data_IF_630047092921
#
_entry.id   IF_630047092921
#
_cell.length_a   1.000
_cell.length_b   1.000
_cell.length_c   1.000
_cell.angle_alpha   90.00
_cell.angle_beta   90.00
_cell.angle_gamma   90.00
#
_symmetry.space_group_name_H-M   'P 1'
#
loop_
_entity.id
_entity.type
_entity.pdbx_description
1 polymer ?
#
# COMPACT_ATOMS: atom_id res chain seq x y z
N UNK A 1 -1.86 10.91 -4.24
CA UNK A 1 -1.45 11.78 -3.17
C UNK A 1 0.07 10.91 -2.55
N UNK A 2 0.17 9.93 -2.84
CA UNK A 2 1.25 8.92 -2.06
C UNK A 2 2.18 8.27 -3.07
N UNK A 3 2.02 8.33 -4.70
CA UNK A 3 2.17 7.65 -5.70
C UNK A 3 4.06 7.92 -5.44
N UNK A 4 4.23 9.04 -5.25
CA UNK A 4 5.61 9.63 -5.34
C UNK A 4 6.86 9.28 -4.26
N UNK A 5 6.14 8.19 -3.28
CA UNK A 5 6.60 7.26 -1.86
C UNK A 5 7.19 6.03 -2.52
N UNK A 6 6.20 5.61 -3.49
CA UNK A 6 6.79 4.86 -4.16
C UNK A 6 7.79 4.40 -5.63
N UNK A 7 7.53 3.49 -6.47
CA UNK A 7 8.67 3.79 -7.24
C UNK A 7 8.05 3.89 -8.79
N UNK A 8 6.89 2.72 -9.44
CA UNK A 8 6.00 3.18 -10.43
C UNK A 8 4.80 2.63 -10.34
N UNK A 9 3.65 2.83 -11.42
CA UNK A 9 2.52 1.76 -11.46
C UNK A 9 2.36 0.77 -12.21
N UNK A 10 3.68 0.66 -12.80
CA UNK A 10 4.10 -0.53 -13.52
C UNK A 10 4.43 -1.83 -12.55
N UNK A 11 3.57 -3.36 -11.88
CA UNK A 11 4.45 -4.19 -11.35
C UNK A 11 5.63 -4.52 -11.23
N UNK A 12 5.77 -4.65 -12.23
CA UNK A 12 7.39 -5.20 -12.68
C UNK A 12 8.14 -4.42 -12.02
N UNK A 13 8.39 -3.04 -12.48
CA UNK A 13 9.26 -2.18 -12.18
C UNK A 13 9.41 -2.20 -10.48
N UNK A 14 8.23 -1.90 -10.57
CA UNK A 14 7.98 -1.54 -8.68
C UNK A 14 8.31 -2.73 -7.97
N UNK A 15 8.14 -4.01 -8.40
CA UNK A 15 8.71 -4.94 -7.42
C UNK A 15 10.45 -4.73 -8.10
N UNK A 16 11.21 -4.96 -8.50
CA UNK A 16 12.41 -4.93 -8.74
C UNK A 16 12.72 -3.56 -8.12
N UNK A 17 12.06 -2.64 -7.66
CA UNK A 17 12.69 -1.21 -7.03
C UNK A 17 12.07 -2.03 -5.73
N UNK A 18 11.00 -2.70 -5.19
CA UNK A 18 10.95 -2.83 -3.74
C UNK A 18 12.50 -4.23 -3.50
N UNK A 19 11.92 -4.91 -4.10
CA UNK A 19 13.43 -6.27 -4.10
C UNK A 19 15.14 -5.38 -3.61
N UNK A 20 15.70 -5.16 -4.51
CA UNK A 20 16.81 -4.20 -4.16
C UNK A 20 16.59 -3.59 -3.07
N UNK A 21 15.70 -2.82 -3.01
CA UNK A 21 15.85 -1.53 -1.36
C UNK A 21 15.66 -2.84 -0.36
N UNK A 22 15.01 -3.56 -0.09
CA UNK A 22 14.91 -4.27 1.21
C UNK A 22 16.15 -5.16 1.25
N UNK A 23 16.88 -5.41 -0.03
CA UNK A 23 18.07 -6.51 0.24
C UNK A 23 19.01 -5.27 0.43
N UNK A 24 19.23 -3.96 0.48
CA UNK A 24 19.93 -2.75 0.79
C UNK A 24 19.85 -2.60 2.35
N UNK A 25 18.71 -2.56 2.56
CA UNK A 25 18.03 -2.36 4.13
C UNK A 25 18.64 -3.25 4.80
N UNK A 26 18.23 -4.77 4.64
CA UNK A 26 18.49 -5.76 5.16
C UNK A 26 19.98 -6.01 5.59
N UNK A 27 20.93 -5.74 4.43
CA UNK A 27 22.26 -6.26 4.32
C UNK A 27 22.95 -5.53 5.20
N UNK A 28 22.54 -3.79 5.76
CA UNK A 28 22.57 -3.20 6.85
C UNK A 28 22.52 -3.23 8.48
N UNK A 29 21.77 -4.84 8.04
CA UNK A 29 21.61 -4.69 9.69
C UNK A 29 20.15 -4.88 10.21
N UNK A 30 19.41 -3.86 9.18
CA UNK A 30 17.99 -3.07 9.54
C UNK A 30 16.82 -4.32 9.34
N UNK A 31 15.54 -3.79 9.97
CA UNK A 31 14.48 -4.75 9.71
C UNK A 31 13.59 -3.49 8.41
N UNK A 32 13.80 -4.29 7.22
CA UNK A 32 12.73 -3.71 6.28
C UNK A 32 11.23 -3.64 6.74
N UNK A 33 10.32 -2.74 5.87
CA UNK A 33 8.63 -3.30 6.25
C UNK A 33 8.62 -2.51 4.53
N UNK A 34 8.13 -3.59 3.95
CA UNK A 34 7.05 -3.65 3.00
C UNK A 34 5.49 -2.93 3.32
N UNK A 35 5.29 -1.46 2.10
CA UNK A 35 3.94 -0.80 2.79
C UNK A 35 3.36 -0.31 1.87
N UNK A 36 1.84 -0.17 1.43
CA UNK A 36 1.20 -0.41 2.55
C UNK A 36 0.36 -1.30 1.97
N UNK A 37 0.15 -2.54 2.77
CA UNK A 37 -0.87 -3.61 2.34
C UNK A 37 -1.60 -3.99 2.74
N UNK A 38 -2.37 -3.73 1.76
CA UNK A 38 -2.82 -3.30 0.60
C UNK A 38 -3.91 -2.17 0.27
N UNK A 39 -4.41 -1.80 -1.13
CA UNK A 39 -5.01 -1.04 -1.72
C UNK A 39 -5.27 0.21 -0.97
N UNK A 40 -4.35 1.12 -0.77
CA UNK A 40 -4.13 2.59 -0.48
C UNK A 40 -4.06 3.05 -1.43
N UNK A 41 -4.77 3.60 -2.53
CA UNK A 41 -4.33 4.12 -3.81
C UNK A 41 -4.95 5.73 -3.40
N UNK A 42 -5.30 6.30 -2.49
CA UNK A 42 -5.76 7.44 -2.49
C UNK A 42 -5.99 7.61 -1.10
N UNK A 43 -5.97 9.12 -0.89
CA UNK A 43 -6.02 9.69 0.29
C UNK A 43 -7.01 10.25 1.08
N UNK A 44 -8.01 10.31 0.21
CA UNK A 44 -9.41 10.53 0.53
C UNK A 44 -10.24 9.50 1.27
N UNK A 45 -10.49 9.50 2.42
CA UNK A 45 -10.90 8.41 3.55
C UNK A 45 -10.19 7.38 3.51
N UNK A 46 -9.00 7.83 3.78
CA UNK A 46 -8.50 6.04 4.19
C UNK A 46 -8.35 6.48 5.70
N UNK A 47 -8.67 6.89 5.99
CA UNK A 47 -9.06 6.89 7.73
C UNK A 47 -10.38 7.84 8.43
N UNK A 48 -11.36 7.03 8.99
CA UNK A 48 -12.75 8.38 9.39
C UNK A 48 -11.82 9.81 9.43
N UNK A 49 -12.78 10.64 8.76
CA UNK A 49 -12.77 12.07 9.58
C UNK A 49 -13.41 12.17 11.08
N UNK A 50 -12.75 13.06 11.86
CA UNK A 50 -13.67 13.51 12.93
C UNK A 50 -14.65 14.19 12.83
N UNK A 51 -15.23 14.58 12.00
CA UNK A 51 -16.65 14.99 11.27
C UNK A 51 -17.35 13.57 10.82
N UNK A 52 -16.87 12.17 10.91
CA UNK A 52 -17.34 11.32 10.94
C UNK A 52 -17.70 10.16 11.87
N UNK A 53 -17.50 10.95 13.10
CA UNK A 53 -17.53 10.95 14.48
C UNK A 53 -19.02 11.38 14.85
N UNK A 54 -19.81 10.15 15.18
CA UNK A 54 -21.36 10.24 15.89
C UNK A 54 -21.05 10.00 17.32
N UNK A 55 -21.32 10.63 18.36
CA UNK A 55 -20.76 10.18 19.39
C UNK A 55 -19.78 9.35 20.08
N UNK A 56 -18.59 9.69 19.42
CA UNK A 56 -17.66 9.29 19.53
C UNK A 56 -17.50 7.95 18.83
N UNK A 57 -18.49 6.89 18.44
CA UNK A 57 -18.13 6.08 17.48
C UNK A 57 -17.83 6.54 16.30
N UNK A 58 -17.49 5.71 15.84
CA UNK A 58 -17.40 5.57 14.15
C UNK A 58 -17.87 5.28 13.17
N UNK A 59 -18.89 5.98 12.52
CA UNK A 59 -20.22 5.97 11.39
C UNK A 59 -19.51 5.35 10.14
N UNK A 60 -17.89 6.41 9.99
CA UNK A 60 -17.68 5.95 8.79
C UNK A 60 -15.86 5.13 8.65
N UNK A 61 -15.94 4.26 8.39
CA UNK A 61 -15.24 3.58 8.24
C UNK A 61 -14.00 4.29 7.23
N UNK A 62 -12.58 3.59 7.35
CA UNK A 62 -12.05 4.10 5.73
C UNK A 62 -12.43 3.41 4.71
N UNK A 63 -12.15 3.38 3.36
CA UNK A 63 -12.48 3.62 2.05
C UNK A 63 -12.16 2.01 2.05
N UNK A 64 -12.85 1.18 1.42
CA UNK A 64 -13.27 -0.07 1.00
C UNK A 64 -12.72 0.17 -0.51
N UNK A 65 -11.47 -0.72 -0.65
CA UNK A 65 -10.79 -0.51 -2.16
C UNK A 65 -11.48 -1.95 -2.53
N UNK A 66 -12.40 -2.10 -3.46
CA UNK A 66 -13.10 -3.42 -3.88
C UNK A 66 -12.72 -4.05 -5.43
N UNK A 67 -11.89 -5.30 -5.92
CA UNK A 67 -11.34 -5.56 -6.68
C UNK A 67 -11.30 -7.11 -6.98
N UNK A 68 -11.39 -7.40 -7.95
CA UNK A 68 -11.64 -8.87 -8.62
C UNK A 68 -9.62 -9.67 -8.53
N UNK A 69 -10.33 -10.84 -8.06
CA UNK A 69 -8.95 -11.20 -7.91
C UNK A 69 -7.66 -11.40 -8.66
N UNK A 70 -8.36 -11.65 -10.11
CA UNK A 70 -6.55 -11.63 -11.30
C UNK A 70 -6.42 -9.64 -10.81
N UNK A 71 -6.96 -8.52 -10.70
CA UNK A 71 -6.38 -7.52 -10.66
C UNK A 71 -5.47 -7.59 -9.86
N UNK A 72 -5.91 -8.34 -8.08
CA UNK A 72 -5.37 -8.73 -6.81
C UNK A 72 -3.55 -9.08 -7.39
N UNK A 73 -3.80 -10.64 -8.20
CA UNK A 73 -2.54 -11.04 -7.92
C UNK A 73 -2.12 -10.57 -9.36
N UNK A 74 -2.31 -10.29 -10.53
CA UNK A 74 -1.88 -9.25 -12.05
C UNK A 74 -0.76 -8.24 -11.74
N UNK A 75 -1.42 -7.25 -10.50
CA UNK A 75 -1.27 -5.70 -10.36
C UNK A 75 -0.64 -5.56 -8.86
N UNK A 76 -1.74 -5.16 -8.27
CA UNK A 76 -1.18 -4.94 -6.96
C UNK A 76 -0.81 -5.89 -5.62
N UNK A 77 -0.80 -7.43 -6.13
CA UNK A 77 0.04 -8.17 -4.97
C UNK A 77 1.55 -8.60 -6.08
N UNK A 78 1.93 -8.57 -6.65
CA UNK A 78 3.35 -8.27 -7.62
C UNK A 78 4.25 -8.22 -7.02
N UNK A 79 4.27 -6.82 -6.64
CA UNK A 79 5.63 -6.04 -6.23
C UNK A 79 5.44 -6.50 -4.47
N UNK A 80 4.48 -7.03 -3.80
CA UNK A 80 4.99 -7.52 -2.29
C UNK A 80 5.24 -9.10 -2.45
N UNK A 81 5.15 -10.05 -3.88
CA UNK A 81 6.05 -11.34 -3.83
C UNK A 81 7.45 -10.92 -4.27
N UNK A 82 7.84 -9.72 -4.49
CA UNK A 82 9.09 -9.48 -5.03
C UNK A 82 9.81 -9.01 -3.33
N UNK A 83 9.17 -8.48 -2.74
CA UNK A 83 9.47 -7.44 -1.53
C UNK A 83 10.34 -8.91 -0.87
#
# INVERSE_FOLDING_TARGET
GRNWEGFSPDPVLTGVGMAQTIIGIQDSGVIACAKHYIMNEQEHYRQPQASDLENGTINSPGLSSNLDDRTMHELYLWPFADA
#
